data_IF_565965928199
#
_entry.id   IF_565965928199
#
_cell.length_a   1.000
_cell.length_b   1.000
_cell.length_c   1.000
_cell.angle_alpha   90.00
_cell.angle_beta   90.00
_cell.angle_gamma   90.00
#
_symmetry.space_group_name_H-M   'P 1'
#
loop_
_entity.id
_entity.type
_entity.pdbx_description
1 polymer ?
#
# COMPACT_ATOMS: atom_id res chain seq x y z
N UNK A 1 -23.79 -22.97 54.22
CA UNK A 1 -23.32 -22.88 52.83
C UNK A 1 -24.64 -23.35 51.77
N UNK A 2 -25.73 -23.44 52.39
CA UNK A 2 -26.99 -23.49 51.51
C UNK A 2 -28.06 -22.21 51.47
N UNK A 3 -28.00 -21.62 50.43
CA UNK A 3 -28.49 -20.80 49.86
C UNK A 3 -28.49 -19.80 48.46
N UNK A 4 -27.37 -20.15 47.86
CA UNK A 4 -27.00 -19.87 46.81
C UNK A 4 -26.83 -20.09 45.10
N UNK A 5 -27.56 -21.57 45.57
CA UNK A 5 -28.10 -22.20 44.05
C UNK A 5 -29.43 -22.21 43.78
N UNK A 6 -29.90 -22.12 44.73
CA UNK A 6 -32.19 -21.57 44.59
C UNK A 6 -31.94 -20.66 43.99
N UNK A 7 -31.43 -19.23 44.03
CA UNK A 7 -31.79 -17.96 44.12
C UNK A 7 -31.32 -18.21 42.11
N UNK A 8 -30.15 -18.73 42.14
CA UNK A 8 -29.56 -18.55 40.28
C UNK A 8 -30.33 -19.67 39.51
N UNK A 9 -30.83 -20.47 39.80
CA UNK A 9 -31.88 -21.12 39.44
C UNK A 9 -33.28 -20.73 38.87
N UNK A 10 -33.90 -20.39 39.74
CA UNK A 10 -34.94 -19.25 39.75
C UNK A 10 -34.91 -17.68 38.68
N UNK A 11 -33.89 -17.72 38.62
CA UNK A 11 -33.54 -16.42 38.03
C UNK A 11 -33.50 -17.00 36.52
N UNK A 12 -32.90 -17.95 36.43
CA UNK A 12 -32.35 -18.39 35.28
C UNK A 12 -34.09 -18.99 34.66
N UNK A 13 -34.74 -19.56 35.59
CA UNK A 13 -35.71 -20.22 34.61
C UNK A 13 -36.83 -18.97 34.22
N UNK A 14 -36.32 -18.17 35.24
CA UNK A 14 -37.39 -16.52 34.72
C UNK A 14 -37.04 -16.04 33.36
N UNK A 15 -35.97 -16.07 33.67
CA UNK A 15 -34.88 -15.60 32.19
C UNK A 15 -35.75 -16.54 30.69
N UNK A 16 -35.82 -17.45 30.70
CA UNK A 16 -36.18 -18.55 30.17
C UNK A 16 -37.88 -18.21 29.29
N UNK A 17 -38.20 -18.07 30.80
CA UNK A 17 -40.13 -17.59 30.05
C UNK A 17 -40.20 -16.19 29.40
N UNK A 18 -39.64 -14.98 29.57
CA UNK A 18 -39.85 -13.75 28.51
C UNK A 18 -38.41 -13.80 27.33
N UNK A 19 -37.91 -14.87 27.14
CA UNK A 19 -37.13 -14.25 25.97
C UNK A 19 -38.42 -14.41 25.04
N UNK A 20 -38.01 -13.12 24.17
CA UNK A 20 -39.30 -13.07 22.66
C UNK A 20 -38.98 -14.25 22.16
N UNK A 21 -40.02 -14.88 21.56
CA UNK A 21 -39.61 -15.58 20.47
C UNK A 21 -39.89 -15.08 19.45
N UNK A 22 -38.49 -14.44 18.95
CA UNK A 22 -38.34 -13.82 17.40
C UNK A 22 -37.10 -13.01 17.29
N UNK A 23 -35.77 -13.59 17.62
CA UNK A 23 -34.98 -13.26 16.96
C UNK A 23 -34.85 -14.39 15.91
N UNK A 24 -34.96 -14.99 14.28
CA UNK A 24 -35.16 -15.55 13.80
C UNK A 24 -33.60 -14.72 13.28
N UNK A 25 -32.77 -16.03 13.35
CA UNK A 25 -31.50 -15.72 12.61
C UNK A 25 -31.35 -15.56 11.46
N UNK A 26 -30.52 -14.47 11.23
CA UNK A 26 -30.53 -13.96 9.47
C UNK A 26 -30.39 -15.54 8.98
N UNK A 27 -31.47 -15.26 7.90
CA UNK A 27 -31.62 -16.63 6.87
C UNK A 27 -30.29 -16.32 6.41
N UNK A 28 -29.07 -16.92 6.57
CA UNK A 28 -27.78 -16.84 5.17
C UNK A 28 -28.27 -17.28 4.67
N UNK A 29 -28.34 -16.44 3.37
CA UNK A 29 -28.95 -16.74 2.02
C UNK A 29 -28.78 -18.08 1.56
N UNK A 30 -29.83 -19.29 1.45
CA UNK A 30 -29.63 -20.37 1.11
C UNK A 30 -28.90 -20.73 -0.30
N UNK A 31 -29.23 -19.26 -1.28
CA UNK A 31 -29.36 -18.92 -2.52
C UNK A 31 -27.54 -18.62 -2.92
N UNK A 32 -26.80 -18.40 -1.94
CA UNK A 32 -25.75 -18.16 -2.12
C UNK A 32 -25.10 -19.56 -1.96
N UNK A 33 -25.18 -20.38 -1.12
CA UNK A 33 -24.55 -21.38 -0.82
C UNK A 33 -25.05 -22.28 -1.89
N UNK A 34 -26.28 -22.34 -2.43
CA UNK A 34 -26.67 -23.14 -3.55
C UNK A 34 -26.31 -22.95 -5.02
N UNK A 35 -26.08 -21.61 -5.17
CA UNK A 35 -25.37 -21.38 -6.46
C UNK A 35 -24.06 -21.52 -6.41
N UNK A 36 -23.21 -21.50 -5.04
CA UNK A 36 -21.61 -21.69 -4.85
C UNK A 36 -21.56 -23.25 -5.05
N UNK A 37 -22.28 -24.19 -4.38
CA UNK A 37 -22.52 -25.38 -4.83
C UNK A 37 -22.91 -25.99 -5.90
N UNK A 38 -24.03 -25.50 -6.94
CA UNK A 38 -24.33 -25.56 -8.50
C UNK A 38 -22.94 -25.41 -9.33
N UNK A 39 -22.21 -24.11 -9.00
CA UNK A 39 -21.23 -23.95 -10.19
C UNK A 39 -20.11 -25.09 -9.69
N UNK A 40 -19.94 -25.69 -8.36
CA UNK A 40 -18.65 -26.87 -7.84
C UNK A 40 -19.17 -27.82 -8.48
N UNK A 41 -20.64 -28.33 -8.71
CA UNK A 41 -20.77 -29.38 -9.49
C UNK A 41 -21.09 -29.19 -11.12
N UNK A 42 -21.11 -27.80 -11.47
CA UNK A 42 -20.75 -28.08 -13.33
C UNK A 42 -19.18 -27.72 -13.42
N UNK A 43 -18.33 -27.07 -12.61
CA UNK A 43 -17.09 -27.41 -12.81
C UNK A 43 -16.22 -28.21 -12.38
N UNK A 44 -16.57 -29.71 -11.96
CA UNK A 44 -16.22 -30.59 -11.37
C UNK A 44 -14.99 -30.31 -10.27
N UNK A 45 -15.10 -28.63 -9.33
CA UNK A 45 -14.22 -28.65 -8.85
C UNK A 45 -14.60 -28.46 -7.17
N UNK A 46 -14.21 -28.54 -6.11
CA UNK A 46 -14.38 -28.65 -4.82
C UNK A 46 -14.21 -27.57 -4.76
N UNK A 47 -15.14 -27.31 -3.03
CA UNK A 47 -15.12 -26.00 -2.71
C UNK A 47 -13.91 -25.02 -2.62
N UNK A 48 -13.10 -26.26 -1.78
CA UNK A 48 -11.52 -25.46 -2.15
C UNK A 48 -10.97 -25.36 -3.33
N UNK A 49 -10.86 -26.18 -3.78
CA UNK A 49 -10.55 -25.24 -5.43
C UNK A 49 -10.98 -24.19 -6.20
N UNK A 50 -12.08 -23.95 -5.78
CA UNK A 50 -12.89 -23.12 -6.85
C UNK A 50 -12.45 -21.27 -5.71
N UNK A 51 -11.83 -21.63 -4.53
CA UNK A 51 -11.65 -20.29 -3.33
C UNK A 51 -10.00 -20.67 -4.65
N UNK A 52 -9.18 -21.13 -4.35
CA UNK A 52 -7.87 -21.00 -4.90
C UNK A 52 -7.76 -20.62 -6.39
N UNK A 53 -9.15 -21.31 -7.21
CA UNK A 53 -8.65 -20.44 -8.76
C UNK A 53 -9.38 -19.41 -8.71
N UNK A 54 -10.40 -18.97 -8.13
CA UNK A 54 -10.81 -16.87 -7.88
C UNK A 54 -9.89 -16.33 -6.83
N UNK A 55 -8.75 -16.74 -6.21
CA UNK A 55 -7.49 -16.10 -5.92
C UNK A 55 -6.25 -16.28 -6.89
N UNK A 56 -6.34 -17.45 -7.77
CA UNK A 56 -5.26 -17.15 -8.63
C UNK A 56 -5.52 -16.01 -9.71
N UNK A 57 -7.01 -16.00 -10.22
CA UNK A 57 -7.54 -15.37 -10.80
C UNK A 57 -7.24 -14.07 -10.64
N UNK A 58 -7.28 -13.75 -9.57
CA UNK A 58 -7.64 -12.31 -8.91
C UNK A 58 -5.57 -11.16 -8.49
N UNK A 59 -4.88 -12.38 -8.49
CA UNK A 59 -3.80 -12.19 -8.62
C UNK A 59 -2.87 -12.27 -10.09
N UNK A 60 -3.86 -13.08 -11.13
CA UNK A 60 -3.26 -12.80 -12.28
C UNK A 60 -3.43 -11.38 -13.18
N UNK A 61 -5.02 -11.25 -12.61
CA UNK A 61 -6.01 -9.93 -13.04
C UNK A 61 -4.69 -8.51 -12.03
N UNK A 62 -4.61 -8.78 -11.26
CA UNK A 62 -3.63 -7.80 -10.57
C UNK A 62 -2.12 -7.83 -11.05
N UNK A 63 -1.85 -8.33 -11.22
CA UNK A 63 -0.13 -8.83 -11.46
C UNK A 63 -0.19 -8.02 -13.41
N UNK A 64 -1.28 -8.36 -13.83
CA UNK A 64 -1.37 -7.63 -15.05
C UNK A 64 -1.78 -6.37 -15.26
N UNK A 65 -2.29 -5.70 -14.09
CA UNK A 65 -2.94 -4.62 -14.02
C UNK A 65 -1.51 -4.13 -13.41
N UNK A 66 -0.67 -4.24 -12.84
CA UNK A 66 0.43 -3.64 -12.14
C UNK A 66 1.29 -3.30 -12.93
N UNK A 67 1.15 -3.64 -14.71
CA UNK A 67 2.40 -3.60 -15.94
C UNK A 67 3.51 -4.56 -15.77
N UNK A 68 3.87 -5.16 -17.11
CA UNK A 68 5.27 -6.09 -16.88
C UNK A 68 6.32 -5.24 -16.15
N UNK A 69 6.56 -4.08 -15.96
CA UNK A 69 8.14 -3.30 -15.40
C UNK A 69 7.94 -3.47 -14.16
N UNK A 70 6.74 -3.41 -13.53
CA UNK A 70 6.70 -3.82 -11.82
C UNK A 70 7.29 -5.26 -11.72
N UNK A 71 8.11 -5.60 -10.51
CA UNK A 71 9.01 -6.72 -9.97
C UNK A 71 7.38 -7.26 -9.33
N UNK A 72 6.63 -6.65 -8.59
CA UNK A 72 5.14 -6.89 -7.61
C UNK A 72 4.52 -7.73 -8.63
N UNK A 73 4.25 -7.20 -9.96
CA UNK A 73 3.56 -7.73 -10.54
C UNK A 73 3.65 -9.47 -10.92
N UNK A 74 5.06 -9.34 -11.46
CA UNK A 74 5.90 -10.77 -11.43
C UNK A 74 5.63 -11.73 -10.42
N UNK A 75 5.81 -11.16 -9.30
CA UNK A 75 5.53 -11.85 -8.32
C UNK A 75 4.05 -12.46 -7.88
N UNK A 76 3.32 -11.74 -8.18
CA UNK A 76 2.13 -12.03 -8.26
C UNK A 76 1.55 -13.35 -9.12
N UNK A 77 2.15 -13.20 -10.28
CA UNK A 77 2.18 -13.93 -11.61
C UNK A 77 2.97 -15.24 -11.28
N UNK A 78 3.60 -15.22 -10.66
CA UNK A 78 3.99 -16.55 -10.41
C UNK A 78 3.67 -17.45 -9.09
N UNK A 79 2.93 -16.16 -8.20
CA UNK A 79 2.32 -17.21 -7.13
C UNK A 79 0.56 -17.26 -7.48
N UNK A 80 0.07 -16.52 -9.09
CA UNK A 80 -1.34 -16.95 -9.21
C UNK A 80 -0.36 -18.39 -9.76
N UNK A 81 0.40 -18.51 -11.20
CA UNK A 81 0.80 -19.98 -12.02
C UNK A 81 0.45 -20.82 -10.53
N UNK A 82 1.29 -20.88 -9.50
CA UNK A 82 1.79 -21.71 -8.25
C UNK A 82 0.47 -22.20 -7.79
N UNK A 83 -0.45 -21.39 -7.36
CA UNK A 83 -1.72 -21.15 -6.93
C UNK A 83 -2.90 -22.28 -7.85
N UNK A 84 -2.47 -21.82 -9.11
CA UNK A 84 -3.53 -22.53 -10.12
C UNK A 84 -2.68 -23.71 -10.09
N UNK A 85 -1.97 -23.69 -10.74
CA UNK A 85 -0.88 -25.13 -10.76
C UNK A 85 -1.07 -26.25 -9.71
N UNK A 86 -1.16 -25.60 -8.19
CA UNK A 86 -1.71 -26.42 -7.43
C UNK A 86 -3.29 -27.32 -7.14
N UNK A 87 -3.94 -26.59 -7.95
CA UNK A 87 -5.45 -26.91 -8.18
C UNK A 87 -5.27 -28.16 -9.33
N UNK A 88 -4.62 -28.14 -10.26
CA UNK A 88 -4.58 -28.61 -11.57
C UNK A 88 -4.13 -30.10 -10.94
N UNK A 89 -3.09 -30.35 -10.07
CA UNK A 89 -2.22 -30.90 -9.53
C UNK A 89 -2.49 -31.73 -7.85
N UNK A 90 -3.50 -31.30 -7.38
CA UNK A 90 -4.63 -32.14 -6.02
C UNK A 90 -4.50 -33.20 -6.13
N UNK A 91 -4.59 -34.20 -7.31
CA UNK A 91 -4.56 -35.57 -7.42
C UNK A 91 -3.28 -36.14 -6.78
N UNK A 92 -2.34 -35.60 -6.87
CA UNK A 92 -0.78 -36.16 -6.54
C UNK A 92 -0.22 -35.45 -6.02
N UNK A 93 -0.16 -34.06 -5.19
CA UNK A 93 0.22 -33.46 -4.17
C UNK A 93 0.05 -33.34 -2.46
N UNK A 94 -0.53 -34.46 -1.78
CA UNK A 94 -1.67 -34.23 -0.69
C UNK A 94 -0.96 -33.51 0.63
N UNK A 95 0.30 -33.60 0.85
CA UNK A 95 1.19 -32.79 1.43
C UNK A 95 1.88 -31.30 1.12
N UNK A 96 2.01 -31.03 0.33
CA UNK A 96 2.36 -29.96 -0.81
C UNK A 96 1.45 -28.96 -0.98
N UNK A 97 -0.20 -29.06 -1.35
CA UNK A 97 -1.37 -28.53 -0.85
C UNK A 97 -1.15 -28.05 0.42
N UNK A 98 -0.89 -28.11 1.67
CA UNK A 98 -1.04 -27.80 2.87
C UNK A 98 0.76 -26.48 2.65
N UNK A 99 1.32 -26.97 2.00
CA UNK A 99 2.36 -25.67 1.93
C UNK A 99 2.14 -24.68 1.45
N UNK A 100 1.84 -25.23 0.43
CA UNK A 100 0.63 -23.77 -0.35
C UNK A 100 -0.23 -22.79 -0.39
N UNK A 101 -0.80 -23.50 0.64
CA UNK A 101 -2.29 -22.89 1.22
C UNK A 101 -2.06 -22.11 2.39
N UNK A 102 -0.47 -22.87 3.35
CA UNK A 102 0.14 -21.73 4.18
C UNK A 102 0.55 -20.56 3.98
N UNK A 103 1.85 -21.02 2.49
CA UNK A 103 2.40 -20.00 2.36
C UNK A 103 1.42 -18.82 1.76
N UNK A 104 0.57 -19.26 0.90
CA UNK A 104 -0.25 -18.10 0.59
C UNK A 104 -1.36 -17.11 1.32
N UNK A 105 -1.40 -18.27 3.26
CA UNK A 105 -1.89 -17.50 3.84
C UNK A 105 -1.36 -16.57 4.50
N UNK A 106 -0.09 -16.99 4.73
CA UNK A 106 1.10 -16.22 5.17
C UNK A 106 1.14 -14.77 4.17
N UNK A 107 1.22 -14.93 3.07
CA UNK A 107 1.45 -13.75 2.18
C UNK A 107 0.01 -12.66 2.18
N UNK A 108 -1.21 -13.38 2.27
CA UNK A 108 -2.73 -12.27 2.37
C UNK A 108 -2.51 -11.87 3.62
N UNK A 109 -2.01 -12.28 4.85
CA UNK A 109 -1.73 -11.77 6.33
C UNK A 109 -1.00 -10.65 5.85
N UNK A 110 0.13 -10.96 5.27
CA UNK A 110 1.29 -9.85 5.07
C UNK A 110 0.62 -8.87 4.06
N UNK A 111 -0.28 -9.04 3.49
CA UNK A 111 -0.62 -8.04 2.36
C UNK A 111 -1.76 -7.39 3.26
N UNK A 112 -2.76 -8.03 4.29
CA UNK A 112 -3.37 -7.27 4.74
C UNK A 112 -2.51 -6.41 6.12
N UNK A 113 -1.40 -6.90 6.48
CA UNK A 113 -0.81 -6.06 6.95
C UNK A 113 -0.52 -4.47 6.87
N UNK A 114 0.28 -4.57 5.35
CA UNK A 114 0.99 -4.06 4.76
C UNK A 114 -0.12 -3.04 4.84
N UNK A 115 -1.65 -3.05 4.41
CA UNK A 115 -2.55 -2.37 3.64
C UNK A 115 -2.49 -1.52 4.93
N UNK A 116 -3.18 -1.91 6.59
CA UNK A 116 -3.52 -1.61 7.45
C UNK A 116 -2.00 -0.44 7.70
N UNK A 117 -1.13 -0.86 7.91
CA UNK A 117 -0.17 -0.15 7.82
C UNK A 117 0.11 0.93 7.40
N UNK A 118 0.06 0.86 5.73
CA UNK A 118 -0.08 1.61 4.48
C UNK A 118 -1.27 2.67 4.75
N UNK A 119 -2.34 2.59 5.45
CA UNK A 119 -3.55 3.48 5.61
C UNK A 119 -3.27 4.32 6.47
N UNK A 120 -2.46 4.00 7.61
CA UNK A 120 -1.78 4.91 8.84
C UNK A 120 -0.74 5.80 8.24
N UNK A 121 0.30 5.25 7.62
CA UNK A 121 1.25 6.47 7.10
C UNK A 121 0.53 6.97 6.01
N UNK A 122 -0.23 6.82 5.00
CA UNK A 122 -1.01 7.68 3.90
C UNK A 122 -1.74 8.56 4.60
N UNK A 123 -2.58 8.23 5.41
CA UNK A 123 -3.65 9.28 6.29
C UNK A 123 -3.41 9.33 7.50
N UNK A 124 -2.84 8.89 8.52
CA UNK A 124 -2.69 9.32 9.64
C UNK A 124 -1.66 9.89 10.34
N UNK A 125 -0.54 9.91 9.36
CA UNK A 125 0.59 11.60 9.50
C UNK A 125 0.16 12.64 8.56
N UNK A 126 -0.80 13.09 8.88
CA UNK A 126 -1.64 14.37 8.11
C UNK A 126 -0.22 15.45 9.02
N UNK A 127 0.09 16.35 7.96
CA UNK A 127 1.11 17.72 7.95
C UNK A 127 0.12 18.49 9.10
N UNK A 128 0.75 19.10 9.94
CA UNK A 128 -0.20 20.20 11.18
C UNK A 128 -0.38 21.53 9.68
N UNK A 129 -1.18 22.15 10.22
CA UNK A 129 -1.76 23.12 9.22
C UNK A 129 -0.94 24.49 10.00
N UNK A 130 -0.33 25.42 8.90
CA UNK A 130 0.29 26.84 9.01
C UNK A 130 1.91 26.43 9.57
N UNK A 131 2.84 27.43 9.42
CA UNK A 131 3.70 27.63 9.37
C UNK A 131 5.02 27.38 8.20
N UNK A 132 6.19 27.07 8.72
CA UNK A 132 7.82 26.59 7.82
C UNK A 132 7.21 25.21 7.32
N UNK A 133 7.47 24.63 6.40
CA UNK A 133 7.52 23.06 6.28
C UNK A 133 8.74 22.99 5.06
N UNK A 134 8.94 22.11 5.14
CA UNK A 134 9.72 21.43 3.42
C UNK A 134 9.35 20.09 3.16
N UNK A 135 8.46 20.39 2.01
CA UNK A 135 7.96 19.03 1.49
C UNK A 135 9.05 18.60 0.45
N UNK A 136 9.46 17.04 1.08
CA UNK A 136 10.38 16.71 -0.10
C UNK A 136 9.22 15.68 -1.02
N UNK A 137 9.08 15.61 -2.34
CA UNK A 137 8.82 14.97 -3.37
C UNK A 137 9.51 14.15 -4.00
N UNK A 138 9.19 12.56 -3.63
CA UNK A 138 10.12 11.88 -4.09
C UNK A 138 9.79 11.44 -5.74
N UNK A 139 10.92 11.27 -6.54
CA UNK A 139 10.31 10.52 -7.90
C UNK A 139 9.96 9.42 -8.27
N UNK A 140 9.66 9.11 -9.20
CA UNK A 140 9.35 7.84 -9.54
C UNK A 140 9.42 7.90 -11.13
N UNK A 141 9.30 8.22 -12.12
CA UNK A 141 9.12 7.82 -13.53
C UNK A 141 9.08 9.20 -13.98
N UNK A 142 9.68 9.42 -15.12
CA UNK A 142 9.36 10.48 -16.13
C UNK A 142 9.11 9.82 -17.90
N UNK A 143 8.59 10.95 -18.89
CA UNK A 143 8.23 9.86 -19.99
C UNK A 143 8.71 11.58 -20.91
N UNK A 144 10.41 11.33 -21.31
CA UNK A 144 10.66 12.57 -21.81
C UNK A 144 11.22 13.68 -20.24
N UNK A 145 10.46 14.81 -21.15
CA UNK A 145 10.17 16.04 -20.42
C UNK A 145 8.99 16.31 -19.65
N UNK A 146 8.02 15.31 -19.21
CA UNK A 146 6.81 15.19 -18.81
C UNK A 146 7.00 14.39 -17.64
N UNK A 147 6.16 14.77 -16.58
CA UNK A 147 6.12 13.21 -15.45
C UNK A 147 4.89 11.82 -16.04
N UNK A 148 5.16 10.79 -15.40
CA UNK A 148 4.90 9.33 -15.87
C UNK A 148 3.32 10.38 -14.93
N UNK A 149 2.02 9.17 -15.43
CA UNK A 149 1.23 9.30 -14.77
C UNK A 149 1.36 9.16 -12.96
N UNK A 150 2.06 8.43 -12.89
CA UNK A 150 1.59 8.30 -11.24
C UNK A 150 2.38 9.48 -10.53
N UNK A 151 3.92 10.33 -11.37
CA UNK A 151 4.47 10.71 -10.71
C UNK A 151 3.35 12.21 -10.73
N UNK A 152 3.02 12.27 -11.62
CA UNK A 152 1.89 13.88 -11.95
C UNK A 152 1.04 13.80 -10.52
N UNK A 153 0.12 12.81 -10.51
CA UNK A 153 -0.49 12.61 -9.44
C UNK A 153 0.33 12.98 -8.06
N UNK A 154 1.31 12.79 -7.88
CA UNK A 154 2.52 12.92 -6.63
C UNK A 154 2.29 14.80 -6.66
N UNK A 155 3.12 15.31 -8.01
CA UNK A 155 2.92 16.57 -8.18
C UNK A 155 1.83 17.41 -7.93
N UNK A 156 0.83 16.87 -8.62
CA UNK A 156 -0.57 17.84 -8.24
C UNK A 156 -0.83 17.84 -6.53
N UNK A 157 -0.65 16.63 -5.71
CA UNK A 157 -0.87 16.53 -4.66
C UNK A 157 0.28 17.52 -3.81
N UNK A 158 1.32 17.44 -4.07
CA UNK A 158 2.41 18.56 -3.90
C UNK A 158 1.74 20.07 -3.99
N UNK A 159 1.68 20.41 -5.28
CA UNK A 159 1.03 21.84 -5.63
C UNK A 159 -0.09 22.30 -4.70
N UNK A 160 -0.97 21.24 -4.58
CA UNK A 160 -2.30 21.52 -3.85
C UNK A 160 -1.66 22.26 -2.30
N UNK A 161 -0.54 21.61 -1.53
CA UNK A 161 -0.10 21.58 -0.02
C UNK A 161 0.58 22.88 -0.27
N UNK A 162 1.45 23.39 -1.13
CA UNK A 162 2.14 24.15 -1.38
C UNK A 162 1.20 25.85 -1.71
N UNK A 163 0.31 25.70 -2.56
CA UNK A 163 -0.75 26.90 -2.47
C UNK A 163 -1.08 26.66 -1.17
N UNK A 164 -1.89 26.01 -0.12
CA UNK A 164 -2.71 26.06 0.79
C UNK A 164 -1.47 26.26 1.88
N UNK A 165 -0.71 25.99 1.88
CA UNK A 165 0.99 26.67 2.92
C UNK A 165 1.96 27.35 2.02
N UNK A 166 2.22 28.24 1.67
CA UNK A 166 2.79 30.04 0.95
C UNK A 166 4.40 29.88 1.87
N UNK A 167 4.42 29.53 2.97
CA UNK A 167 5.80 29.71 3.36
C UNK A 167 6.52 28.26 3.08
N UNK A 168 5.66 26.94 2.93
CA UNK A 168 6.54 26.17 2.95
C UNK A 168 7.02 26.38 1.75
N UNK A 169 8.22 25.46 1.61
CA UNK A 169 9.36 25.00 0.48
C UNK A 169 9.39 23.83 0.25
N UNK A 170 10.33 23.37 -0.81
CA UNK A 170 9.60 21.99 -2.14
C UNK A 170 11.46 21.70 -2.25
N UNK A 171 11.47 20.40 -1.83
CA UNK A 171 12.80 20.02 -2.57
C UNK A 171 11.74 18.80 -3.70
N UNK A 172 12.37 18.86 -4.74
CA UNK A 172 12.22 17.84 -5.77
C UNK A 172 12.67 16.82 -5.78
N UNK A 173 13.17 15.32 -5.40
CA UNK A 173 14.49 14.37 -5.61
C UNK A 173 14.49 13.62 -6.34
N UNK A 174 14.83 13.11 -7.26
CA UNK A 174 15.19 11.80 -8.10
C UNK A 174 16.03 12.65 -9.67
N UNK A 175 16.75 11.38 -9.42
CA UNK A 175 18.18 11.67 -10.81
C UNK A 175 17.93 11.18 -11.94
N UNK A 176 18.65 10.86 -12.93
CA UNK A 176 18.14 10.68 -14.18
C UNK A 176 18.41 9.18 -14.47
N UNK A 177 17.90 8.75 -15.07
CA UNK A 177 17.87 7.33 -15.33
C UNK A 177 18.92 7.05 -16.40
N UNK A 178 18.91 5.76 -16.60
CA UNK A 178 19.97 5.24 -17.56
C UNK A 178 19.35 5.74 -19.51
N UNK A 179 18.44 5.96 -19.19
CA UNK A 179 17.43 6.28 -20.59
C UNK A 179 16.85 7.38 -20.58
N UNK A 180 17.26 8.38 -19.83
CA UNK A 180 16.42 9.57 -19.52
C UNK A 180 17.24 11.11 -20.10
N UNK A 181 16.82 11.93 -20.61
CA UNK A 181 18.01 13.27 -20.93
C UNK A 181 17.63 14.30 -20.08
N UNK A 182 16.68 14.10 -18.77
CA UNK A 182 16.38 15.16 -17.64
C UNK A 182 16.12 14.22 -16.76
N UNK A 183 17.04 14.94 -15.31
CA UNK A 183 16.69 13.90 -14.13
C UNK A 183 14.98 14.69 -13.71
N UNK A 184 14.63 13.61 -12.95
CA UNK A 184 13.03 13.52 -12.69
C UNK A 184 12.87 14.60 -11.83
N UNK A 185 13.68 15.32 -10.89
CA UNK A 185 13.90 17.01 -10.13
C UNK A 185 13.74 17.75 -11.11
N UNK A 186 14.74 17.62 -12.26
CA UNK A 186 14.35 18.40 -13.36
C UNK A 186 12.67 19.02 -13.86
N UNK A 187 12.09 17.68 -14.16
CA UNK A 187 10.54 17.88 -15.05
C UNK A 187 9.84 18.18 -13.67
N UNK A 188 9.99 17.68 -12.44
CA UNK A 188 8.53 17.58 -11.54
C UNK A 188 9.32 19.22 -11.04
N UNK A 189 10.19 20.25 -10.63
CA UNK A 189 10.63 21.28 -10.84
C UNK A 189 9.55 22.15 -11.52
N UNK A 190 10.00 22.03 -13.14
CA UNK A 190 9.14 22.29 -14.47
C UNK A 190 7.99 22.24 -14.40
N UNK A 191 7.49 21.29 -14.10
CA UNK A 191 5.81 20.75 -14.02
C UNK A 191 5.16 21.82 -12.45
N UNK A 192 5.97 21.83 -11.48
CA UNK A 192 5.48 22.46 -10.21
C UNK A 192 5.34 24.36 -10.76
N UNK A 193 6.60 24.63 -11.49
CA UNK A 193 6.25 26.41 -11.45
C UNK A 193 5.47 26.34 -13.02
N UNK A 194 5.45 25.62 -13.67
CA UNK A 194 4.43 25.82 -14.63
C UNK A 194 2.77 25.72 -14.02
N UNK A 195 2.70 25.18 -12.68
CA UNK A 195 1.21 25.03 -12.41
C UNK A 195 1.21 25.80 -11.15
N UNK A 196 1.94 27.08 -10.80
CA UNK A 196 1.62 28.51 -10.38
C UNK A 196 2.33 28.16 -9.12
N UNK A 197 3.66 27.46 -8.64
CA UNK A 197 4.21 27.28 -7.66
C UNK A 197 5.82 27.99 -8.19
N UNK A 198 6.27 29.19 -7.01
CA UNK A 198 7.59 29.85 -7.16
C UNK A 198 8.44 29.37 -7.73
N UNK A 199 9.39 29.09 -8.55
CA UNK A 199 10.33 28.40 -8.46
C UNK A 199 11.49 28.51 -7.68
N UNK A 200 11.99 29.50 -7.17
CA UNK A 200 12.01 30.26 -5.51
C UNK A 200 11.98 29.22 -4.41
N UNK A 201 10.86 28.78 -4.49
CA UNK A 201 10.69 28.01 -3.36
C UNK A 201 10.77 26.28 -3.49
N UNK A 202 11.28 26.32 -4.61
CA UNK A 202 11.16 24.91 -5.32
C UNK A 202 13.31 24.37 -5.42
N UNK A 203 13.57 23.69 -4.45
CA UNK A 203 15.02 23.13 -4.55
C UNK A 203 15.06 21.25 -5.30
N UNK A 204 15.91 21.61 -6.59
CA UNK A 204 15.93 20.59 -6.83
C UNK A 204 17.57 19.26 -6.27
N UNK A 205 17.23 17.98 -6.02
CA UNK A 205 18.10 17.40 -5.80
C UNK A 205 18.09 16.32 -6.95
N UNK A 206 19.19 16.22 -7.83
CA UNK A 206 18.88 15.55 -9.40
C UNK A 206 20.21 13.96 -9.28
N UNK A 207 20.59 14.21 -7.72
CA UNK A 207 22.13 13.48 -8.05
C UNK A 207 21.38 11.80 -7.52
N UNK A 208 20.68 11.59 -7.01
CA UNK A 208 19.60 10.38 -6.22
C UNK A 208 19.43 8.92 -7.64
N UNK A 209 19.64 8.09 -7.06
CA UNK A 209 19.04 6.92 -7.72
C UNK A 209 18.20 5.77 -7.25
N UNK A 210 18.05 6.00 -5.60
CA UNK A 210 17.00 5.17 -4.96
C UNK A 210 16.54 5.83 -3.92
N UNK A 211 15.70 5.28 -3.02
CA UNK A 211 14.59 6.32 -2.05
C UNK A 211 15.43 6.68 -0.82
N UNK A 212 16.83 5.82 -0.80
CA UNK A 212 17.79 5.73 0.37
C UNK A 212 18.58 7.21 -0.37
N UNK A 213 18.81 7.32 -1.10
CA UNK A 213 19.49 8.56 -1.50
C UNK A 213 18.57 9.68 -2.15
N UNK A 214 17.36 9.55 -2.47
CA UNK A 214 16.60 10.94 -2.46
C UNK A 214 16.56 10.88 -1.09
N UNK A 215 16.20 10.08 0.13
CA UNK A 215 16.20 10.61 1.50
C UNK A 215 17.23 11.30 1.77
N UNK A 216 18.45 11.11 1.89
CA UNK A 216 19.82 11.56 2.50
C UNK A 216 19.65 12.87 1.44
N UNK A 217 19.86 12.86 0.42
CA UNK A 217 20.53 13.98 -0.21
C UNK A 217 19.23 15.47 -0.25
N UNK A 218 18.14 14.94 -0.06
CA UNK A 218 17.02 16.09 -0.18
C UNK A 218 17.49 16.69 1.89
N UNK A 219 17.84 15.75 2.58
CA UNK A 219 17.78 16.01 4.31
C UNK A 219 19.59 17.31 4.14
N UNK A 220 20.64 17.19 3.37
CA UNK A 220 21.57 17.25 2.59
C UNK A 220 21.38 18.80 2.43
N UNK A 221 20.41 19.02 1.70
CA UNK A 221 19.85 20.53 1.60
C UNK A 221 18.98 20.96 2.51
N UNK A 222 18.03 20.27 2.95
CA UNK A 222 17.41 20.99 4.44
C UNK A 222 18.29 21.71 5.26
N UNK A 223 19.76 20.98 5.74
CA UNK A 223 20.56 21.43 6.55
C UNK A 223 21.08 22.40 5.54
N UNK A 224 21.85 22.77 4.61
CA UNK A 224 23.07 23.40 4.26
C UNK A 224 21.78 24.60 3.38
N UNK A 225 20.85 24.23 3.14
CA UNK A 225 19.78 25.41 3.25
C UNK A 225 19.12 26.35 4.00
N UNK A 226 19.34 25.91 5.68
CA UNK A 226 18.94 26.45 6.96
C UNK A 226 16.91 26.13 6.66
N UNK A 227 16.26 25.31 5.41
CA UNK A 227 15.40 24.70 5.76
C UNK A 227 14.34 24.46 6.78
N UNK A 228 13.26 24.35 7.09
CA UNK A 228 12.50 24.02 8.23
C UNK A 228 12.86 22.52 8.33
N UNK A 229 13.03 22.26 9.56
CA UNK A 229 13.02 20.52 10.07
C UNK A 229 11.70 19.41 9.88
N UNK A 230 10.74 20.52 9.91
CA UNK A 230 9.12 19.88 9.89
C UNK A 230 9.26 19.46 8.41
N UNK A 231 9.68 18.43 8.18
CA UNK A 231 9.05 17.51 6.79
C UNK A 231 7.52 16.88 7.10
N UNK A 232 7.82 17.10 5.54
CA UNK A 232 6.48 16.57 5.00
C UNK A 232 6.65 16.07 3.44
N UNK A 233 6.89 14.44 3.82
CA UNK A 233 6.91 13.35 2.50
C UNK A 233 5.65 13.04 1.62
N UNK A 234 5.96 13.67 0.51
CA UNK A 234 4.87 13.55 -0.66
C UNK A 234 5.56 12.25 -1.84
N UNK A 235 4.78 11.20 -1.85
CA UNK A 235 4.93 9.95 -2.33
C UNK A 235 3.67 9.43 -2.55
N UNK A 236 3.32 7.83 -3.50
CA UNK A 236 2.38 7.33 -2.86
C UNK A 236 2.06 6.73 -1.67
N UNK A 237 0.74 6.34 -1.45
CA UNK A 237 0.65 5.58 -0.16
C UNK A 237 0.98 4.13 -0.05
N UNK A 238 1.16 3.80 -1.09
CA UNK A 238 1.95 2.11 -0.37
C UNK A 238 3.06 2.62 -0.27
N UNK A 239 4.48 3.81 -0.75
CA UNK A 239 5.67 3.74 -0.70
C UNK A 239 5.87 4.84 0.69
N UNK A 240 4.96 5.30 1.65
CA UNK A 240 5.16 5.94 2.66
C UNK A 240 5.60 5.82 3.76
N UNK A 241 5.81 3.92 4.14
CA UNK A 241 6.31 3.85 4.86
C UNK A 241 7.97 3.11 4.45
N UNK A 242 7.99 3.17 3.92
CA UNK A 242 9.43 2.55 3.41
C UNK A 242 10.02 4.00 3.38
N UNK A 243 9.35 4.91 2.85
CA UNK A 243 9.98 6.46 2.49
C UNK A 243 10.24 7.29 4.40
N UNK A 244 9.16 7.13 5.01
CA UNK A 244 9.46 7.26 6.28
C UNK A 244 10.46 6.81 7.16
N UNK A 245 10.66 5.18 6.88
CA UNK A 245 11.73 4.71 7.63
C UNK A 245 12.90 5.20 7.42
N UNK A 246 13.36 5.33 5.67
CA UNK A 246 14.65 6.08 5.56
C UNK A 246 14.89 7.31 6.18
N UNK A 247 13.39 8.56 6.21
CA UNK A 247 14.15 9.35 7.45
C UNK A 247 13.81 9.62 8.68
N UNK A 248 13.30 8.42 9.20
CA UNK A 248 14.12 7.57 10.79
C UNK A 248 15.32 7.90 10.83
N UNK A 249 15.96 6.79 10.09
CA UNK A 249 17.22 6.14 9.75
C UNK A 249 18.40 7.60 9.86
N UNK A 250 17.93 8.73 9.33
CA UNK A 250 18.46 9.71 9.12
C UNK A 250 18.45 10.44 10.71
N UNK A 251 18.19 10.31 11.90
CA UNK A 251 17.63 11.10 12.75
C UNK A 251 16.09 12.08 13.09
N UNK A 252 15.45 12.09 11.75
CA UNK A 252 14.24 12.74 11.56
C UNK A 252 13.16 12.31 11.87
N UNK A 253 12.07 12.79 11.54
CA UNK A 253 10.81 12.54 11.28
C UNK A 253 9.65 13.31 10.23
N UNK A 254 8.57 12.97 9.62
CA UNK A 254 7.93 13.64 8.65
C UNK A 254 6.60 12.89 8.60
N UNK A 255 5.81 14.14 8.28
CA UNK A 255 4.52 14.30 8.35
C UNK A 255 4.16 13.69 6.66
N UNK A 256 3.01 13.12 6.41
CA UNK A 256 2.89 12.54 4.63
C UNK A 256 1.61 12.66 4.00
N UNK A 257 1.88 13.08 2.89
CA UNK A 257 1.35 13.82 2.20
C UNK A 257 1.03 12.71 0.68
N UNK A 258 -0.02 12.25 0.38
CA UNK A 258 -0.40 10.84 -1.01
C UNK A 258 -0.62 11.27 -1.97
N UNK A 259 -0.29 11.18 -2.99
CA UNK A 259 -1.27 10.75 -4.37
C UNK A 259 -1.90 9.79 -4.32
N UNK A 260 -2.68 10.47 -5.46
CA UNK A 260 -3.83 9.02 -5.45
C UNK A 260 -3.77 7.86 -6.25
N UNK A 261 -3.57 7.13 -5.95
CA UNK A 261 -3.28 5.77 -6.36
C UNK A 261 -4.66 4.64 -7.00
N UNK A 262 -4.22 4.41 -8.34
CA UNK A 262 -5.68 3.25 -8.39
C UNK A 262 -5.55 2.52 -7.56
N UNK A 263 -7.13 2.02 -7.22
CA UNK A 263 -7.00 0.91 -6.48
C UNK A 263 -6.26 -0.65 -7.23
N UNK A 264 -6.69 -0.88 -8.37
CA UNK A 264 -6.29 -1.93 -9.74
C UNK A 264 -4.56 -2.33 -9.40
N UNK A 265 -3.60 -1.05 -9.34
CA UNK A 265 -2.43 -1.56 -9.11
C UNK A 265 -1.51 -1.34 -7.87
N UNK A 266 -2.40 -1.15 -6.43
CA UNK A 266 -2.42 -1.03 -5.55
C UNK A 266 -1.81 -2.61 -4.86
N UNK A 267 -2.11 -4.01 -5.12
CA UNK A 267 -1.59 -5.60 -5.27
C UNK A 267 -0.37 -5.54 -5.18
N UNK A 268 0.36 -5.07 -6.88
CA UNK A 268 1.10 -5.42 -7.44
C UNK A 268 2.71 -4.51 -6.56
N UNK A 269 2.15 -3.11 -6.26
CA UNK A 269 2.74 -2.32 -5.75
C UNK A 269 3.16 -2.33 -4.45
N UNK A 270 2.16 -2.87 -3.34
CA UNK A 270 2.47 -3.34 -1.83
C UNK A 270 3.02 -4.37 -1.90
N UNK A 271 3.27 -5.23 -2.88
CA UNK A 271 4.12 -6.87 -2.62
C UNK A 271 5.66 -6.42 -3.07
N UNK A 272 6.09 -5.15 -4.06
CA UNK A 272 7.35 -4.16 -4.15
C UNK A 272 7.54 -4.13 -3.16
N UNK A 273 6.94 -3.24 -2.35
CA UNK A 273 6.86 -2.52 -0.96
C UNK A 273 7.81 -3.49 0.11
N UNK A 274 7.00 -4.19 -0.09
CA UNK A 274 7.01 -5.68 0.94
C UNK A 274 8.61 -6.02 0.69
N UNK A 275 8.85 -6.31 -0.12
CA UNK A 275 9.99 -6.95 -0.50
C UNK A 275 11.45 -5.81 -0.35
N UNK A 276 11.09 -4.50 -0.75
CA UNK A 276 12.01 -3.31 -0.63
C UNK A 276 12.09 -3.10 0.72
N UNK A 277 11.47 -3.50 1.66
CA UNK A 277 11.37 -3.06 3.44
C UNK A 277 12.10 -4.43 3.60
N UNK A 278 12.20 -5.34 3.50
CA UNK A 278 12.18 -6.65 3.90
C UNK A 278 14.12 -6.77 3.15
N UNK A 279 14.36 -6.15 1.98
CA UNK A 279 15.92 -6.11 1.67
C UNK A 279 16.40 -5.05 2.21
N UNK A 280 16.10 -3.98 2.96
CA UNK A 280 15.98 -2.95 3.59
C UNK A 280 16.48 -2.96 5.13
N UNK A 281 15.66 -3.88 5.55
CA UNK A 281 15.88 -4.68 7.10
C UNK A 281 16.65 -5.52 6.86
N UNK A 282 17.02 -6.39 5.82
CA UNK A 282 18.01 -7.60 6.42
C UNK A 282 19.21 -6.99 5.56
N UNK A 283 19.33 -6.23 4.11
CA UNK A 283 20.82 -5.97 3.68
C UNK A 283 21.42 -4.62 3.63
N UNK A 284 20.87 -3.88 4.83
CA UNK A 284 21.08 -2.36 4.97
C UNK A 284 20.48 -1.32 5.58
#
# INVERSE_FOLDING_TARGET
MVGYKSVLSCIWEKQKKYAPKTAAEPKKDKTERERVWQMSKKTGLSQKQTIYSAAALLMLLSGAAGGLRNAGAWILLALAGLLGGGVFLEKRMGREQTVFSVLAGVLLVGLIFHAVIWNYFAFGRQPQEGGEATVIVLGCKINGDTPSTMLRRRLLRARDYLLENPEAKCIVSGGCGENESYSEAYVMKKFLTENGIDAQRIYEEDRSFNTDTNIRYSLEIVRSQGLSPRLVICTDGFHQLRAWMYVKRNGMDAAAISGKTPLWVIPSYAVRELAGIFKMVLLG
#
